data_IF_205984626660
#
_entry.id   IF_205984626660
#
_cell.length_a   1.000
_cell.length_b   1.000
_cell.length_c   1.000
_cell.angle_alpha   90.00
_cell.angle_beta   90.00
_cell.angle_gamma   90.00
#
_symmetry.space_group_name_H-M   'P 1'
#
loop_
_entity.id
_entity.type
_entity.pdbx_description
1 polymer ?
#
# COMPACT_ATOMS: atom_id res chain seq x y z
N UNK A 1 -21.65 4.16 5.87
CA UNK A 1 -21.04 4.69 7.55
C UNK A 1 -20.30 3.17 6.92
N UNK A 2 -18.51 3.72 7.31
CA UNK A 2 -17.36 2.46 7.76
C UNK A 2 -17.03 2.26 8.94
N UNK A 3 -17.39 0.65 9.56
CA UNK A 3 -16.85 1.07 10.98
C UNK A 3 -15.35 0.25 10.92
N UNK A 4 -15.10 1.33 12.04
CA UNK A 4 -13.25 0.56 11.96
C UNK A 4 -13.52 -0.51 13.30
N UNK A 5 -13.44 -1.54 12.69
CA UNK A 5 -13.55 -3.11 13.30
C UNK A 5 -12.56 -3.17 14.17
N UNK A 6 -11.25 -2.55 14.74
CA UNK A 6 -10.21 -2.77 15.56
C UNK A 6 -10.52 -1.57 16.21
N UNK A 7 -11.98 -1.08 16.54
CA UNK A 7 -11.63 -0.75 18.01
C UNK A 7 -13.15 -1.23 18.78
N UNK A 8 -12.47 -1.81 19.83
CA UNK A 8 -13.49 -2.69 20.48
C UNK A 8 -15.00 -2.71 20.86
N UNK A 9 -14.77 -0.85 20.96
CA UNK A 9 -15.78 0.43 21.57
C UNK A 9 -17.00 0.18 20.36
N UNK A 10 -16.34 0.14 18.99
CA UNK A 10 -17.10 0.27 17.60
C UNK A 10 -17.55 -0.85 17.34
N UNK A 11 -16.97 -2.12 17.49
CA UNK A 11 -17.77 -3.14 17.18
C UNK A 11 -18.80 -3.69 17.96
N UNK A 12 -18.83 -3.13 19.87
CA UNK A 12 -19.90 -3.28 20.78
C UNK A 12 -20.94 -2.90 19.57
N UNK A 13 -20.73 -1.25 19.23
CA UNK A 13 -22.09 -0.80 19.16
C UNK A 13 -22.32 -0.88 18.05
N UNK A 14 -21.59 -1.50 16.68
CA UNK A 14 -22.08 -2.71 15.65
C UNK A 14 -23.20 -3.42 16.17
N UNK A 15 -23.04 -4.11 17.05
CA UNK A 15 -23.50 -5.64 17.23
C UNK A 15 -24.60 -4.68 18.27
N UNK A 16 -25.34 -4.35 19.00
CA UNK A 16 -26.21 -3.38 19.69
C UNK A 16 -27.35 -2.75 18.52
N UNK A 17 -26.54 -2.27 17.88
CA UNK A 17 -27.51 -1.65 16.26
C UNK A 17 -27.78 -2.64 15.71
N UNK A 18 -26.92 -3.72 15.31
CA UNK A 18 -27.18 -5.11 14.61
C UNK A 18 -28.75 -5.97 15.53
N UNK A 19 -28.14 -6.29 16.78
CA UNK A 19 -29.73 -6.92 17.63
C UNK A 19 -30.59 -5.60 17.69
N UNK A 20 -30.64 -4.46 17.95
CA UNK A 20 -31.70 -3.37 17.49
C UNK A 20 -32.27 -3.71 16.36
N UNK A 21 -31.87 -3.54 15.18
CA UNK A 21 -32.80 -3.95 14.14
C UNK A 21 -33.33 -4.79 13.84
N UNK A 22 -32.40 -6.18 14.22
CA UNK A 22 -33.34 -7.65 14.40
C UNK A 22 -34.56 -7.53 15.45
N UNK A 23 -34.07 -7.16 16.16
CA UNK A 23 -35.60 -6.86 17.29
C UNK A 23 -36.95 -5.79 16.72
N UNK A 24 -36.42 -4.73 16.31
CA UNK A 24 -37.48 -4.23 16.07
C UNK A 24 -38.45 -4.54 14.59
N UNK A 25 -37.60 -5.79 13.74
CA UNK A 25 -38.04 -6.25 12.72
C UNK A 25 -39.21 -7.57 12.96
N UNK A 26 -38.53 -8.25 14.07
CA UNK A 26 -39.30 -9.07 15.14
C UNK A 26 -40.32 -8.58 15.39
N UNK A 27 -40.57 -7.48 15.66
CA UNK A 27 -42.01 -6.76 16.30
C UNK A 27 -42.62 -6.18 15.58
N UNK A 28 -42.48 -6.04 14.14
CA UNK A 28 -42.65 -5.34 13.03
C UNK A 28 -44.12 -6.62 12.38
N UNK A 29 -43.82 -7.80 12.55
CA UNK A 29 -44.50 -8.91 11.89
C UNK A 29 -43.98 -8.74 10.49
N UNK A 30 -43.49 -8.58 9.92
CA UNK A 30 -43.18 -8.90 8.72
C UNK A 30 -42.33 -10.04 8.14
N UNK A 31 -43.32 -11.10 7.84
CA UNK A 31 -42.74 -12.00 6.78
C UNK A 31 -42.10 -11.64 5.76
N UNK A 32 -40.98 -10.77 6.10
CA UNK A 32 -40.10 -10.85 4.31
C UNK A 32 -38.62 -11.75 4.85
N UNK A 33 -39.02 -12.83 3.35
CA UNK A 33 -37.52 -13.32 3.44
C UNK A 33 -36.45 -13.28 3.51
N UNK A 34 -35.95 -13.75 4.73
CA UNK A 34 -35.22 -13.77 5.66
C UNK A 34 -34.22 -14.00 4.42
N UNK A 35 -33.61 -12.35 4.58
CA UNK A 35 -32.27 -12.35 3.56
C UNK A 35 -31.01 -12.30 4.81
N UNK A 36 -30.03 -13.37 4.77
CA UNK A 36 -29.57 -13.15 5.65
C UNK A 36 -28.22 -12.61 4.92
N UNK A 37 -27.75 -11.37 5.78
CA UNK A 37 -26.24 -10.89 5.56
C UNK A 37 -25.46 -11.43 5.76
N UNK A 38 -24.46 -11.83 5.14
CA UNK A 38 -23.16 -12.30 5.39
C UNK A 38 -22.18 -11.54 5.70
N UNK A 39 -21.47 -10.98 6.51
CA UNK A 39 -20.68 -10.16 6.50
C UNK A 39 -20.07 -10.59 6.93
N UNK A 40 -18.87 -10.91 5.61
CA UNK A 40 -17.59 -11.78 5.57
C UNK A 40 -16.62 -10.43 6.48
N UNK A 41 -15.90 -10.99 8.03
CA UNK A 41 -15.33 -9.97 8.66
C UNK A 41 -13.86 -10.25 7.70
N UNK A 42 -13.61 -9.63 6.76
CA UNK A 42 -11.50 -9.86 6.94
C UNK A 42 -11.07 -8.84 7.39
N UNK A 43 -10.07 -8.92 8.02
CA UNK A 43 -9.47 -8.40 8.93
C UNK A 43 -8.61 -7.13 7.56
N UNK A 44 -8.19 -6.03 7.77
CA UNK A 44 -8.34 -5.15 7.27
C UNK A 44 -6.67 -4.72 7.05
N UNK A 45 -5.91 -5.57 6.89
CA UNK A 45 -4.68 -5.14 6.77
C UNK A 45 -4.25 -3.56 6.14
N UNK A 46 -4.05 -3.24 7.67
CA UNK A 46 -3.44 -1.24 7.44
C UNK A 46 -2.49 -1.71 6.36
N UNK A 47 -3.26 -0.61 5.26
CA UNK A 47 -3.03 -0.07 3.85
C UNK A 47 -1.87 1.01 4.26
N UNK A 48 -0.91 0.61 2.61
CA UNK A 48 0.38 1.66 3.48
C UNK A 48 -0.09 3.23 3.51
N UNK A 49 0.92 4.01 3.95
CA UNK A 49 0.17 5.05 5.04
C UNK A 49 0.41 6.01 3.12
N UNK A 50 -0.49 6.80 2.96
CA UNK A 50 -0.10 7.93 1.95
C UNK A 50 1.54 8.73 2.26
N UNK A 51 1.90 8.54 2.79
CA UNK A 51 3.41 9.64 3.39
C UNK A 51 4.70 8.42 2.60
N UNK A 52 4.12 7.14 3.37
CA UNK A 52 5.14 6.31 2.84
C UNK A 52 4.87 6.20 1.22
N UNK A 53 3.95 6.19 0.31
CA UNK A 53 3.90 6.18 -1.26
C UNK A 53 5.08 7.53 -1.28
N UNK A 54 3.97 8.91 -0.80
CA UNK A 54 5.18 9.64 -1.47
C UNK A 54 6.60 9.67 -1.15
N UNK A 55 6.61 9.46 -0.47
CA UNK A 55 8.40 9.09 0.12
C UNK A 55 8.86 8.12 -1.28
N UNK A 56 8.45 6.79 -1.49
CA UNK A 56 8.74 6.00 -2.35
C UNK A 56 9.26 6.94 -3.63
N UNK A 57 7.62 7.70 -4.12
CA UNK A 57 7.66 8.32 -5.60
C UNK A 57 8.98 9.01 -5.43
N UNK A 58 8.94 9.83 -4.44
CA UNK A 58 10.31 10.65 -4.40
C UNK A 58 11.62 9.85 -4.67
N UNK A 59 12.04 9.08 -3.95
CA UNK A 59 13.15 8.40 -3.97
C UNK A 59 13.66 7.52 -5.21
N UNK A 60 12.19 6.82 -6.09
CA UNK A 60 12.28 6.58 -7.82
C UNK A 60 12.56 7.77 -8.10
N UNK A 61 11.93 8.56 -8.09
CA UNK A 61 12.03 10.37 -9.00
C UNK A 61 13.89 10.86 -8.73
N UNK A 62 14.26 10.26 -7.79
CA UNK A 62 16.15 10.66 -7.96
C UNK A 62 16.79 9.77 -8.30
N UNK A 63 16.68 8.44 -8.15
CA UNK A 63 17.41 7.22 -8.61
C UNK A 63 17.04 7.77 -10.16
N UNK A 64 15.98 8.18 -10.97
CA UNK A 64 15.97 8.41 -12.19
C UNK A 64 16.53 9.38 -12.79
N UNK A 65 16.81 10.07 -11.98
CA UNK A 65 17.29 11.90 -11.89
C UNK A 65 18.71 11.41 -12.31
N UNK A 66 19.52 10.71 -11.19
CA UNK A 66 20.75 11.00 -11.12
C UNK A 66 21.49 9.93 -11.92
N UNK A 67 20.26 8.86 -12.20
CA UNK A 67 21.02 7.50 -13.42
C UNK A 67 20.77 7.67 -14.54
N UNK A 68 20.24 8.79 -15.09
CA UNK A 68 19.34 9.31 -16.28
C UNK A 68 18.39 7.94 -16.69
N UNK A 69 17.52 7.43 -15.83
CA UNK A 69 16.93 6.29 -16.77
C UNK A 69 15.00 6.89 -16.48
N UNK A 70 14.25 6.19 -16.82
CA UNK A 70 12.52 6.46 -16.57
C UNK A 70 12.25 5.96 -15.34
N UNK A 71 11.64 6.55 -14.50
CA UNK A 71 10.63 6.17 -13.43
C UNK A 71 10.46 4.93 -13.50
N UNK A 72 9.78 4.29 -15.00
CA UNK A 72 8.91 2.96 -14.69
C UNK A 72 9.70 2.34 -14.64
N UNK A 73 11.20 2.36 -15.20
CA UNK A 73 12.82 1.93 -15.37
C UNK A 73 13.10 1.23 -14.00
N UNK A 74 13.22 2.41 -12.97
CA UNK A 74 13.38 2.69 -11.18
C UNK A 74 12.45 1.93 -10.51
N UNK A 75 11.07 2.07 -11.18
CA UNK A 75 9.78 1.29 -10.64
C UNK A 75 10.33 -0.35 -10.51
N UNK A 76 11.16 -1.08 -11.99
CA UNK A 76 11.17 -1.80 -12.49
C UNK A 76 12.13 -2.64 -11.04
N UNK A 77 13.16 -1.77 -11.63
CA UNK A 77 14.32 -2.36 -10.30
C UNK A 77 13.69 -2.04 -9.19
N UNK A 78 13.14 -1.48 -8.12
CA UNK A 78 12.47 -1.45 -7.14
C UNK A 78 11.83 -2.47 -6.61
N UNK A 79 11.12 -3.05 -8.08
CA UNK A 79 10.34 -4.21 -7.46
C UNK A 79 11.14 -5.58 -7.61
N UNK A 80 12.27 -5.64 -8.82
CA UNK A 80 13.50 -6.70 -8.69
C UNK A 80 14.09 -6.72 -7.36
N UNK A 81 14.47 -5.81 -6.24
CA UNK A 81 15.11 -5.85 -5.28
C UNK A 81 14.07 -6.29 -4.01
N UNK A 82 13.08 -6.51 -4.16
CA UNK A 82 12.11 -6.17 -3.31
C UNK A 82 11.00 -7.90 -3.76
N UNK A 83 11.90 -8.82 -4.82
CA UNK A 83 11.27 -9.64 -5.13
C UNK A 83 10.52 -11.08 -4.81
N UNK A 84 10.77 -10.75 -3.53
CA UNK A 84 10.37 -11.80 -2.32
C UNK A 84 8.99 -11.22 -2.09
N UNK A 85 8.41 -9.98 -2.24
CA UNK A 85 7.38 -9.56 -1.69
C UNK A 85 6.47 -9.46 -2.55
N UNK A 86 7.09 -9.08 -3.65
CA UNK A 86 6.16 -8.53 -5.12
C UNK A 86 6.07 -10.28 -6.16
N UNK A 87 6.76 -10.80 -5.98
CA UNK A 87 6.27 -12.00 -7.01
C UNK A 87 5.43 -13.10 -6.35
N UNK A 88 4.48 -13.30 -6.75
CA UNK A 88 3.69 -14.42 -5.97
C UNK A 88 3.58 -15.62 -7.15
N UNK A 89 2.81 -16.39 -6.68
CA UNK A 89 2.33 -17.69 -7.14
C UNK A 89 0.81 -17.73 -6.97
N UNK A 90 0.18 -17.79 -8.24
CA UNK A 90 -1.38 -17.90 -8.14
C UNK A 90 -1.97 -19.52 -9.17
N UNK A 91 -2.64 -20.59 -8.25
CA UNK A 91 -3.06 -21.47 -9.89
C UNK A 91 -4.70 -21.08 -9.92
N UNK A 92 -4.35 -21.74 -11.39
CA UNK A 92 -5.75 -21.58 -12.05
C UNK A 92 -6.86 -22.21 -11.87
N UNK A 93 -7.98 -22.20 -12.18
CA UNK A 93 -9.14 -23.30 -12.06
C UNK A 93 -8.86 -24.73 -12.34
N UNK A 94 -7.90 -24.22 -13.45
CA UNK A 94 -7.44 -25.88 -13.89
C UNK A 94 -6.37 -26.74 -13.33
N UNK A 95 -5.89 -25.95 -12.21
CA UNK A 95 -4.53 -26.59 -11.51
C UNK A 95 -3.02 -25.74 -11.66
N UNK A 96 -3.15 -25.30 -12.76
CA UNK A 96 -2.18 -24.96 -13.41
C UNK A 96 -1.75 -23.45 -12.07
N UNK A 97 -0.07 -23.52 -12.06
CA UNK A 97 0.77 -22.37 -11.61
C UNK A 97 1.13 -21.45 -11.90
N UNK A 98 0.85 -20.53 -11.95
CA UNK A 98 1.48 -19.18 -12.64
C UNK A 98 2.39 -18.22 -11.83
N UNK A 99 3.12 -17.85 -12.43
CA UNK A 99 3.55 -16.68 -11.50
C UNK A 99 3.15 -15.11 -12.21
N UNK A 100 2.68 -14.26 -11.05
CA UNK A 100 2.69 -12.78 -11.17
C UNK A 100 3.59 -12.00 -10.62
N UNK A 101 3.79 -10.42 -10.45
CA UNK A 101 4.22 -9.42 -10.31
C UNK A 101 2.84 -8.89 -9.57
N UNK A 102 2.69 -7.87 -8.45
CA UNK A 102 1.86 -7.54 -7.35
C UNK A 102 2.32 -5.90 -7.79
N UNK A 103 1.22 -5.34 -7.87
CA UNK A 103 1.44 -3.91 -8.00
C UNK A 103 1.66 -2.86 -6.56
N UNK A 104 2.61 -2.31 -6.75
CA UNK A 104 2.79 -1.38 -5.62
C UNK A 104 1.37 -0.69 -4.27
N UNK A 105 0.31 -0.51 -4.71
CA UNK A 105 -1.04 -0.40 -3.92
C UNK A 105 -1.35 -1.42 -3.31
N UNK A 106 -0.64 -2.54 -3.91
CA UNK A 106 -1.45 -4.19 -3.14
C UNK A 106 -0.53 -4.28 -1.80
N UNK A 107 0.71 -3.32 -1.13
CA UNK A 107 1.28 -3.60 -0.46
C UNK A 107 0.72 -3.13 0.83
N UNK A 108 0.80 -3.80 1.93
CA UNK A 108 0.53 -3.04 3.10
C UNK A 108 1.46 -2.34 3.36
N UNK A 109 0.93 -1.63 4.68
CA UNK A 109 2.19 -0.95 5.63
C UNK A 109 3.49 -1.26 6.21
N UNK A 110 3.10 -2.83 6.32
CA UNK A 110 4.70 -3.38 6.81
C UNK A 110 6.13 -4.01 5.82
N UNK A 111 4.89 -4.44 4.69
CA UNK A 111 5.79 -4.78 3.67
C UNK A 111 6.41 -3.32 2.82
N UNK A 112 5.61 -2.35 2.72
CA UNK A 112 5.87 -1.21 2.30
C UNK A 112 7.11 -0.59 2.57
N UNK A 113 7.01 -0.57 4.25
CA UNK A 113 8.43 -0.04 5.22
C UNK A 113 10.16 -1.09 4.51
N UNK A 114 9.38 -2.70 5.00
CA UNK A 114 10.46 -3.26 4.63
C UNK A 114 10.97 -3.07 2.95
N UNK A 115 9.84 -3.22 2.10
CA UNK A 115 10.60 -2.57 1.00
C UNK A 115 11.21 -1.60 0.87
N UNK A 116 11.05 -0.50 1.45
CA UNK A 116 11.24 0.96 0.86
C UNK A 116 13.01 0.68 2.03
N UNK A 117 13.16 0.36 3.08
CA UNK A 117 14.73 0.23 3.72
C UNK A 117 15.18 -0.89 3.10
N UNK A 118 14.93 -1.96 2.43
CA UNK A 118 15.58 -2.54 1.47
C UNK A 118 15.63 -1.66 0.29
N UNK A 119 15.18 -1.02 -0.12
CA UNK A 119 15.34 -0.51 -1.77
C UNK A 119 16.89 0.74 -0.88
N UNK A 120 16.66 1.56 0.03
CA UNK A 120 17.68 2.61 0.73
C UNK A 120 18.70 1.89 1.01
N UNK A 121 18.93 0.53 1.47
CA UNK A 121 20.27 -0.04 1.40
C UNK A 121 20.81 -0.32 0.13
N UNK A 122 20.36 -0.57 -0.59
CA UNK A 122 20.46 -0.64 -2.08
C UNK A 122 21.30 0.04 -2.94
N UNK A 123 20.13 1.29 -2.97
CA UNK A 123 20.78 2.41 -3.37
C UNK A 123 22.14 3.09 -2.79
N UNK A 124 22.41 2.84 -1.32
CA UNK A 124 23.77 3.44 -0.64
C UNK A 124 24.50 2.32 -1.13
N UNK A 125 24.42 0.95 -1.29
CA UNK A 125 25.26 -0.07 -1.16
C UNK A 125 25.94 -0.07 -2.56
N UNK A 126 24.71 -0.34 -3.51
CA UNK A 126 25.35 -0.35 -4.95
C UNK A 126 25.14 0.68 -5.79
N UNK A 127 24.59 1.66 -5.83
CA UNK A 127 24.77 2.96 -6.39
C UNK A 127 25.22 4.07 -5.69
N UNK A 128 25.69 3.98 -4.86
CA UNK A 128 26.60 5.20 -3.88
C UNK A 128 25.46 6.23 -3.84
N UNK A 129 24.16 5.84 -3.88
CA UNK A 129 23.41 7.27 -3.46
C UNK A 129 22.82 7.15 -2.04
N UNK A 130 23.02 8.69 -1.42
CA UNK A 130 22.45 8.62 -0.24
C UNK A 130 21.01 9.49 -0.25
N UNK A 131 20.36 8.74 0.11
CA UNK A 131 18.94 9.43 0.33
C UNK A 131 18.39 9.41 1.70
N UNK A 132 18.12 11.03 2.27
CA UNK A 132 17.75 10.87 2.84
C UNK A 132 16.04 10.68 3.77
N UNK A 133 16.22 10.24 4.70
CA UNK A 133 14.95 9.93 5.34
C UNK A 133 13.83 11.05 6.29
N UNK A 134 12.48 10.57 5.74
CA UNK A 134 11.60 12.23 6.42
C UNK A 134 12.49 12.10 7.79
N UNK A 135 13.33 11.40 8.68
CA UNK A 135 13.49 12.04 10.06
C UNK A 135 14.79 13.14 9.96
N UNK A 136 15.38 12.89 9.18
CA UNK A 136 16.45 13.37 8.68
C UNK A 136 16.21 15.29 8.12
N UNK A 137 16.95 15.98 9.33
CA UNK A 137 16.92 17.97 8.77
C UNK A 137 17.22 18.39 7.30
N UNK A 138 17.60 17.22 6.61
CA UNK A 138 18.21 17.49 5.34
C UNK A 138 16.76 16.89 4.31
N UNK A 139 16.08 16.28 4.72
CA UNK A 139 14.97 15.91 3.64
C UNK A 139 14.04 17.00 3.38
N UNK A 140 13.31 17.51 3.83
CA UNK A 140 12.26 19.03 3.54
C UNK A 140 13.66 19.69 2.24
N UNK A 141 14.53 19.49 2.67
CA UNK A 141 15.25 20.77 1.58
C UNK A 141 15.75 19.49 -0.10
N UNK A 142 16.25 18.53 0.15
CA UNK A 142 16.84 17.90 -0.50
C UNK A 142 15.30 16.82 -1.40
N UNK A 143 14.00 16.70 -0.76
CA UNK A 143 12.57 16.64 -1.49
C UNK A 143 12.16 18.00 -2.44
N UNK A 144 12.77 19.34 -1.74
CA UNK A 144 12.52 20.26 -3.04
C UNK A 144 13.14 20.45 -4.18
N UNK A 145 14.46 19.87 -4.17
CA UNK A 145 15.04 19.67 -4.69
C UNK A 145 14.80 18.47 -5.90
N UNK A 146 14.81 17.51 -5.00
CA UNK A 146 14.11 16.50 -6.43
C UNK A 146 13.18 16.87 -7.36
N UNK A 147 11.80 17.55 -6.54
CA UNK A 147 10.78 17.93 -7.16
C UNK A 147 10.89 18.88 -8.39
N UNK A 148 11.74 19.82 -7.92
CA UNK A 148 12.17 20.64 -9.02
C UNK A 148 13.32 20.77 -10.01
N UNK A 149 13.86 19.11 -9.86
CA UNK A 149 14.66 18.81 -11.01
C UNK A 149 13.87 17.84 -11.44
N UNK A 150 12.92 17.13 -11.59
CA UNK A 150 11.95 16.28 -11.92
C UNK A 150 10.87 17.12 -13.13
N UNK A 151 10.44 18.52 -12.13
CA UNK A 151 9.84 19.21 -13.23
C UNK A 151 10.49 20.32 -14.51
N UNK A 152 11.84 20.08 -14.22
CA UNK A 152 12.41 20.44 -15.66
C UNK A 152 13.17 19.44 -16.43
N UNK A 153 12.55 17.96 -15.55
CA UNK A 153 13.35 16.80 -16.30
C UNK A 153 12.22 15.73 -17.32
N UNK A 154 10.72 16.47 -16.87
CA UNK A 154 9.71 16.41 -17.30
C UNK A 154 9.30 15.28 -18.69
N UNK A 155 10.21 15.84 -19.32
CA UNK A 155 10.04 15.03 -20.92
C UNK A 155 10.70 13.35 -21.07
N UNK A 156 11.66 13.42 -19.89
CA UNK A 156 12.47 12.69 -20.31
C UNK A 156 12.38 11.03 -18.74
N UNK A 157 11.41 11.67 -17.99
CA UNK A 157 10.99 10.91 -16.73
C UNK A 157 9.77 10.04 -16.69
#
# INVERSE_FOLDING_TARGET
>A
MVYNMLNPVELEKFEERTRAMTKAKKLQGDYYNEKFFVVDLKERQQSRTIQQNAYLWVTITYVAIEEGYTKDYIEQEFKRVNKDVFLRERENKQGKTFQYWRHIPDLDKEEMSLCIDRWLHHCSMERGLYIPTPQDHAYMVWQTQVERQAELNKEFL
#
